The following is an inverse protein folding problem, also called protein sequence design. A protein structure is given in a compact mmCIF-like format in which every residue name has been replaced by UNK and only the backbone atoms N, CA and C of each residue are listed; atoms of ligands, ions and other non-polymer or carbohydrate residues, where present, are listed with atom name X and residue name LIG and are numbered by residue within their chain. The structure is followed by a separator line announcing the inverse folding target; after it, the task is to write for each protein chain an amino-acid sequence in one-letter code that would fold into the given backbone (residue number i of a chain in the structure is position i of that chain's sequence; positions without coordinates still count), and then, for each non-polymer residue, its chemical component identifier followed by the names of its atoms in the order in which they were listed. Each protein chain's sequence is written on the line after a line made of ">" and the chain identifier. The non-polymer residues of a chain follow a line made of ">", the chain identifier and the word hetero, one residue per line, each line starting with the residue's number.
data_IF_590395215645
#
_entry.id   IF_590395215645
#
_cell.length_a   1.000
_cell.length_b   1.000
_cell.length_c   1.000
_cell.angle_alpha   90.00
_cell.angle_beta   90.00
_cell.angle_gamma   90.00
#
_symmetry.space_group_name_H-M   'P 1'
#
loop_
_entity.id
_entity.type
_entity.pdbx_description
1 polymer ?
#
# COMPACT_ATOMS: atom_id res chain seq x y z
N UNK A 1 -32.81 -58.63 -34.32
CA UNK A 1 -31.65 -58.80 -35.04
C UNK A 1 -31.26 -57.58 -35.14
N UNK A 2 -29.59 -57.77 -34.33
CA UNK A 2 -28.56 -56.57 -34.42
C UNK A 2 -28.14 -55.88 -34.52
N UNK A 3 -27.43 -55.00 -33.60
CA UNK A 3 -26.12 -55.23 -33.92
C UNK A 3 -25.14 -55.28 -32.38
N UNK A 4 -24.40 -55.60 -32.12
CA UNK A 4 -23.23 -55.69 -30.77
C UNK A 4 -22.12 -55.53 -31.64
N UNK A 5 -21.08 -54.37 -30.91
CA UNK A 5 -19.56 -54.74 -31.41
C UNK A 5 -18.87 -55.36 -32.04
N UNK A 6 -17.88 -54.57 -32.31
CA UNK A 6 -16.44 -55.22 -32.97
C UNK A 6 -15.48 -54.57 -32.46
N UNK A 7 -15.04 -55.69 -31.78
CA UNK A 7 -13.54 -55.34 -30.91
C UNK A 7 -12.33 -54.96 -32.03
N UNK A 8 -11.60 -54.27 -31.75
CA UNK A 8 -9.68 -54.61 -32.80
C UNK A 8 -9.22 -55.60 -32.37
N UNK A 9 -8.44 -55.81 -33.04
CA UNK A 9 -7.41 -56.84 -32.38
C UNK A 9 -6.60 -56.67 -31.69
N UNK A 10 -5.31 -57.61 -30.60
CA UNK A 10 -4.82 -57.42 -29.86
C UNK A 10 -3.41 -57.67 -30.62
N UNK A 11 -2.33 -56.87 -30.88
CA UNK A 11 -0.71 -56.81 -30.97
C UNK A 11 -0.02 -56.97 -30.06
N UNK A 12 0.35 -58.69 -30.33
CA UNK A 12 1.16 -59.87 -29.11
C UNK A 12 2.48 -59.24 -29.12
N UNK A 13 3.08 -57.83 -29.54
CA UNK A 13 5.01 -57.64 -29.41
C UNK A 13 4.66 -56.45 -28.72
N UNK A 14 5.85 -56.75 -27.60
CA UNK A 14 6.10 -55.72 -26.61
C UNK A 14 6.85 -54.68 -27.16
N UNK A 15 7.08 -53.15 -27.29
CA UNK A 15 7.73 -52.27 -27.89
C UNK A 15 9.24 -52.45 -27.38
N UNK A 16 10.50 -52.73 -28.05
CA UNK A 16 11.67 -52.80 -27.42
C UNK A 16 12.67 -51.54 -27.68
N UNK A 17 12.41 -51.12 -25.70
CA UNK A 17 12.77 -50.04 -25.16
C UNK A 17 14.30 -50.15 -25.17
N UNK A 18 15.07 -51.31 -25.59
CA UNK A 18 16.54 -51.74 -25.44
C UNK A 18 17.51 -50.88 -26.56
N UNK A 19 16.21 -50.25 -27.73
CA UNK A 19 17.27 -49.35 -28.75
C UNK A 19 16.86 -47.90 -28.47
N UNK A 20 15.73 -47.27 -27.99
CA UNK A 20 15.34 -46.11 -27.29
C UNK A 20 16.39 -45.51 -26.67
N UNK A 21 16.82 -46.77 -25.62
CA UNK A 21 16.93 -46.30 -24.57
C UNK A 21 19.20 -45.97 -24.66
N UNK A 22 19.42 -47.31 -25.84
CA UNK A 22 20.69 -46.72 -26.16
C UNK A 22 21.01 -45.56 -26.70
N UNK A 23 20.22 -45.28 -28.06
CA UNK A 23 19.87 -43.84 -28.20
C UNK A 23 19.89 -42.29 -27.43
N UNK A 24 19.72 -42.75 -26.43
CA UNK A 24 19.45 -41.54 -25.70
C UNK A 24 20.63 -41.06 -24.76
N UNK A 25 21.23 -42.70 -24.52
CA UNK A 25 22.16 -42.26 -23.46
C UNK A 25 23.67 -41.75 -24.58
N UNK A 26 23.76 -42.58 -25.93
CA UNK A 26 24.52 -41.84 -26.90
C UNK A 26 24.83 -40.09 -27.19
N UNK A 27 22.87 -39.82 -27.26
CA UNK A 27 23.40 -38.22 -27.52
C UNK A 27 23.55 -37.62 -26.54
N UNK A 28 23.28 -37.96 -25.19
CA UNK A 28 23.53 -37.27 -23.52
C UNK A 28 24.93 -36.53 -23.27
N UNK A 29 26.41 -37.60 -24.26
CA UNK A 29 27.57 -37.63 -23.79
C UNK A 29 28.18 -36.37 -24.64
N UNK A 30 27.82 -35.62 -25.23
CA UNK A 30 28.03 -34.40 -26.57
C UNK A 30 27.37 -33.17 -26.33
N UNK A 31 26.92 -32.92 -25.62
CA UNK A 31 26.62 -31.45 -24.42
C UNK A 31 27.77 -30.85 -23.63
N UNK A 32 27.92 -29.80 -24.94
CA UNK A 32 29.09 -29.08 -23.83
C UNK A 32 28.85 -28.68 -22.39
N UNK A 33 28.83 -29.06 -21.27
CA UNK A 33 28.44 -28.46 -20.29
C UNK A 33 28.52 -26.63 -20.69
N UNK A 34 27.44 -25.99 -20.31
CA UNK A 34 27.82 -24.83 -20.57
C UNK A 34 28.29 -24.54 -19.15
N UNK A 35 29.34 -24.09 -18.24
CA UNK A 35 29.91 -23.43 -17.29
C UNK A 35 28.60 -22.34 -16.86
N UNK A 36 27.79 -23.01 -15.85
CA UNK A 36 27.07 -22.14 -15.12
C UNK A 36 27.65 -21.16 -14.89
N UNK A 37 27.78 -20.21 -15.33
CA UNK A 37 28.46 -18.87 -14.69
C UNK A 37 28.41 -18.55 -13.60
N UNK A 38 29.20 -18.75 -12.12
CA UNK A 38 28.99 -18.70 -10.84
C UNK A 38 27.97 -17.69 -10.38
N UNK A 39 26.68 -17.61 -10.01
CA UNK A 39 26.29 -16.31 -10.14
C UNK A 39 27.03 -15.03 -9.12
N UNK A 40 27.46 -13.63 -9.29
CA UNK A 40 27.78 -12.93 -8.67
C UNK A 40 27.52 -13.28 -7.34
N UNK A 41 27.94 -12.70 -6.15
CA UNK A 41 27.65 -12.73 -5.02
C UNK A 41 26.34 -11.60 -4.85
N UNK A 42 26.50 -10.51 -5.34
CA UNK A 42 25.84 -9.50 -5.35
C UNK A 42 24.12 -10.04 -6.10
N UNK A 43 24.37 -10.84 -7.22
CA UNK A 43 23.42 -11.01 -7.85
C UNK A 43 22.42 -12.50 -7.05
N UNK A 44 22.96 -13.21 -6.37
CA UNK A 44 22.97 -14.18 -4.87
C UNK A 44 22.08 -13.30 -3.95
N UNK A 45 22.60 -12.34 -3.59
CA UNK A 45 22.11 -11.16 -2.44
C UNK A 45 20.27 -10.59 -3.18
N UNK A 46 20.92 -10.27 -4.46
CA UNK A 46 19.76 -9.43 -4.75
C UNK A 46 18.48 -10.44 -5.22
N UNK A 47 18.46 -11.62 -5.56
CA UNK A 47 17.79 -12.93 -5.66
C UNK A 47 16.82 -13.09 -4.41
N UNK A 48 17.82 -13.00 -3.41
CA UNK A 48 17.42 -13.63 -2.36
C UNK A 48 16.70 -12.30 -1.43
N UNK A 49 17.04 -11.00 -1.79
CA UNK A 49 16.21 -9.84 -1.05
C UNK A 49 14.66 -9.65 -2.06
N UNK A 50 14.76 -10.10 -3.52
CA UNK A 50 13.62 -10.47 -4.24
C UNK A 50 12.75 -11.07 -3.69
N UNK A 51 13.22 -12.27 -2.99
CA UNK A 51 12.40 -13.41 -2.76
C UNK A 51 11.84 -13.45 -1.22
N UNK A 52 12.62 -12.28 -0.24
CA UNK A 52 12.52 -12.17 1.15
C UNK A 52 12.19 -10.63 1.03
N UNK A 53 11.37 -9.80 0.94
CA UNK A 53 11.15 -8.23 0.79
C UNK A 53 11.32 -7.76 1.99
N UNK A 54 11.19 -8.00 3.71
CA UNK A 54 11.65 -8.27 4.64
C UNK A 54 13.35 -8.23 5.05
N UNK A 55 14.12 -8.69 4.06
CA UNK A 55 15.70 -8.98 4.63
C UNK A 55 15.65 -7.60 4.29
N UNK A 56 15.67 -6.67 3.21
CA UNK A 56 16.16 -5.61 3.11
C UNK A 56 15.94 -4.38 4.33
N UNK A 57 14.87 -3.83 4.26
CA UNK A 57 13.92 -3.13 5.69
C UNK A 57 14.76 -3.42 7.00
N UNK A 58 14.86 -5.03 7.07
CA UNK A 58 15.42 -5.83 8.35
C UNK A 58 17.21 -5.23 8.66
N UNK A 59 18.10 -5.84 7.21
CA UNK A 59 19.32 -4.82 7.41
C UNK A 59 19.33 -3.56 7.07
N UNK A 60 18.28 -2.60 7.17
CA UNK A 60 18.22 -1.28 7.22
C UNK A 60 18.27 -1.11 8.83
N UNK A 61 17.52 -1.83 9.57
CA UNK A 61 17.23 -1.87 10.74
C UNK A 61 18.17 -2.44 11.67
N UNK A 62 18.27 -3.29 11.54
CA UNK A 62 19.75 -3.79 11.80
C UNK A 62 21.30 -2.79 11.99
N UNK A 63 21.61 -2.27 11.11
CA UNK A 63 22.67 -1.10 10.58
C UNK A 63 22.05 0.18 11.69
N UNK A 64 20.98 0.37 11.67
CA UNK A 64 20.64 1.92 12.29
C UNK A 64 20.53 1.50 13.74
N UNK A 65 20.09 0.16 14.07
CA UNK A 65 20.26 -0.23 15.83
C UNK A 65 21.59 -0.33 16.12
N UNK A 66 22.34 -0.67 15.36
CA UNK A 66 23.71 -0.96 15.52
C UNK A 66 24.35 -0.37 16.03
N UNK A 67 24.25 1.30 14.90
CA UNK A 67 24.81 2.70 15.34
C UNK A 67 24.56 3.28 16.56
N UNK A 68 23.05 2.97 17.31
CA UNK A 68 23.06 3.30 18.56
C UNK A 68 23.32 2.49 19.36
N UNK A 69 23.59 0.91 19.03
CA UNK A 69 23.86 -0.13 20.57
C UNK A 69 25.75 0.63 20.53
N UNK A 70 26.44 1.23 19.45
CA UNK A 70 27.94 1.77 19.67
C UNK A 70 27.80 2.88 21.23
N UNK A 71 26.62 3.57 21.10
CA UNK A 71 26.73 4.38 22.19
C UNK A 71 25.48 4.75 22.61
N UNK A 72 24.79 4.03 23.35
CA UNK A 72 23.34 4.35 23.81
C UNK A 72 23.10 5.53 24.99
N UNK A 73 23.41 6.71 23.64
CA UNK A 73 22.98 7.60 25.20
C UNK A 73 22.34 8.85 24.16
N UNK A 74 21.64 9.79 24.85
CA UNK A 74 21.22 11.16 24.34
C UNK A 74 21.93 11.86 23.55
N UNK A 75 23.53 11.74 23.06
CA UNK A 75 24.02 12.30 22.36
C UNK A 75 24.42 12.07 21.10
N UNK A 76 23.91 10.56 20.65
CA UNK A 76 24.14 9.41 19.59
C UNK A 76 22.79 10.15 18.34
N UNK A 77 23.15 10.37 17.34
CA UNK A 77 21.83 10.94 16.35
C UNK A 77 21.02 10.19 16.44
N UNK A 78 20.94 8.90 16.57
CA UNK A 78 19.97 7.85 16.22
C UNK A 78 19.25 7.70 16.88
N UNK A 79 19.63 8.39 18.47
CA UNK A 79 18.27 8.88 19.56
C UNK A 79 17.00 9.18 19.35
N UNK A 80 17.51 10.33 18.07
CA UNK A 80 15.85 11.05 17.71
C UNK A 80 15.24 10.07 17.09
N UNK A 81 15.77 8.88 16.35
CA UNK A 81 15.27 8.65 15.33
C UNK A 81 14.47 7.65 16.22
N UNK A 82 14.47 6.89 17.60
CA UNK A 82 14.15 5.79 18.26
C UNK A 82 13.18 6.63 19.22
N UNK A 83 13.81 7.65 20.10
CA UNK A 83 12.84 7.91 21.36
C UNK A 83 12.10 9.22 20.64
N UNK A 84 11.20 9.88 21.22
CA UNK A 84 10.50 11.26 21.48
C UNK A 84 11.63 12.44 21.72
N UNK A 85 11.80 13.16 20.90
CA UNK A 85 12.56 14.34 21.17
C UNK A 85 11.84 15.59 21.22
N UNK A 86 12.96 16.36 21.93
CA UNK A 86 12.17 17.32 22.85
C UNK A 86 11.16 17.58 24.01
N UNK A 87 11.67 16.61 24.90
CA UNK A 87 11.10 16.91 26.56
C UNK A 87 10.77 18.05 27.09
N UNK A 88 9.60 18.57 27.50
CA UNK A 88 9.47 19.83 28.13
C UNK A 88 8.72 19.07 29.56
N UNK A 89 9.19 20.10 30.94
CA UNK A 89 8.36 19.85 32.12
C UNK A 89 6.79 19.86 31.91
N UNK A 90 6.23 18.72 33.13
CA UNK A 90 4.97 18.76 32.87
C UNK A 90 4.21 20.38 33.44
N UNK A 91 3.25 20.81 32.91
CA UNK A 91 2.41 21.80 33.25
C UNK A 91 2.31 22.34 34.25
N UNK A 92 1.66 20.42 35.26
CA UNK A 92 1.03 20.82 36.61
C UNK A 92 2.47 20.02 37.21
N UNK A 93 2.33 19.96 38.64
CA UNK A 93 3.13 19.12 39.68
C UNK A 93 2.44 17.90 39.28
N UNK A 94 3.37 16.96 38.97
CA UNK A 94 2.85 15.81 38.88
C UNK A 94 1.96 15.24 37.91
N UNK A 95 2.15 16.09 37.02
CA UNK A 95 1.17 16.03 35.52
C UNK A 95 2.20 14.97 34.79
N UNK A 96 1.62 14.65 33.40
CA UNK A 96 2.82 13.85 32.33
C UNK A 96 3.81 14.72 32.13
N UNK A 97 4.87 14.10 31.22
CA UNK A 97 5.41 14.89 30.44
C UNK A 97 5.13 15.60 29.49
N UNK A 98 5.55 16.42 28.41
CA UNK A 98 4.87 17.55 27.57
C UNK A 98 6.08 17.50 26.66
N UNK A 99 5.85 17.26 24.77
CA UNK A 99 6.65 17.39 24.07
C UNK A 99 6.76 18.48 23.20
N UNK A 100 7.55 19.07 22.59
CA UNK A 100 7.39 20.30 21.63
C UNK A 100 7.71 19.66 20.22
N UNK A 101 8.43 20.45 19.73
CA UNK A 101 7.87 19.91 18.24
C UNK A 101 9.55 20.35 17.27
N UNK A 102 10.07 19.50 16.31
CA UNK A 102 11.23 19.97 15.89
C UNK A 102 11.55 19.53 14.56
N UNK A 103 13.02 19.79 14.17
CA UNK A 103 13.55 18.60 12.67
C UNK A 103 13.45 17.56 12.96
N UNK A 104 14.31 17.31 14.44
CA UNK A 104 14.39 15.60 14.65
C UNK A 104 13.05 14.84 14.79
N UNK A 105 12.03 15.04 14.86
CA UNK A 105 10.88 14.28 14.73
C UNK A 105 10.86 13.67 13.22
N UNK A 106 11.59 14.63 12.09
CA UNK A 106 11.95 13.66 10.52
C UNK A 106 12.46 12.37 10.94
N UNK A 107 13.60 12.81 11.90
CA UNK A 107 14.36 11.42 12.20
C UNK A 107 13.72 10.27 12.75
N UNK A 108 12.46 10.40 13.72
CA UNK A 108 11.48 9.14 13.84
C UNK A 108 10.69 8.82 13.29
N UNK A 109 10.38 10.03 11.97
CA UNK A 109 9.08 9.52 11.28
C UNK A 109 10.06 8.56 10.25
N UNK A 110 11.01 8.74 9.90
CA UNK A 110 11.95 7.85 8.58
C UNK A 110 12.09 6.73 9.33
N UNK A 111 12.71 6.67 10.77
CA UNK A 111 12.59 5.32 11.16
C UNK A 111 12.15 4.29 11.67
N UNK A 112 10.66 4.96 12.00
CA UNK A 112 9.24 4.06 11.94
C UNK A 112 8.95 3.59 10.82
N UNK A 113 9.12 4.67 9.54
CA UNK A 113 9.14 4.17 8.22
C UNK A 113 9.36 2.83 7.89
N UNK A 114 11.04 2.59 8.32
CA UNK A 114 11.70 1.47 8.08
C UNK A 114 10.94 0.37 8.74
N UNK A 115 10.70 0.85 10.22
CA UNK A 115 10.30 -0.05 10.82
C UNK A 115 8.77 -1.27 10.32
N UNK A 116 8.06 0.06 10.29
CA UNK A 116 6.81 -0.68 9.28
C UNK A 116 7.06 -1.14 7.88
N UNK A 117 7.67 -0.98 7.64
CA UNK A 117 8.35 -1.34 5.87
C UNK A 117 8.57 -2.82 6.38
N UNK A 118 9.47 -2.99 7.46
CA UNK A 118 10.21 -4.35 8.13
C UNK A 118 8.56 -5.41 8.38
N UNK A 119 7.84 -4.71 9.17
CA UNK A 119 7.06 -4.89 9.94
C UNK A 119 5.89 -5.58 8.57
N UNK A 120 5.45 -4.89 7.68
CA UNK A 120 4.55 -5.19 6.67
C UNK A 120 4.98 -6.38 5.89
N UNK A 121 6.11 -6.38 5.42
CA UNK A 121 6.74 -7.41 4.60
C UNK A 121 7.00 -8.99 5.61
N UNK A 122 7.40 -8.54 6.70
CA UNK A 122 7.64 -9.97 7.72
C UNK A 122 6.06 -10.09 7.60
N UNK A 123 5.35 -9.57 8.49
CA UNK A 123 3.84 -10.25 8.51
C UNK A 123 2.97 -10.78 7.70
N UNK A 124 3.11 -10.08 6.37
CA UNK A 124 2.39 -10.79 5.29
C UNK A 124 3.14 -11.67 4.30
N UNK A 125 4.51 -11.64 4.40
CA UNK A 125 5.46 -12.89 4.05
C UNK A 125 5.27 -14.78 5.28
N UNK A 126 5.44 -13.97 6.66
CA UNK A 126 5.43 -14.68 7.58
C UNK A 126 4.47 -15.63 8.02
N UNK A 127 3.68 -14.53 8.44
CA UNK A 127 2.26 -15.15 9.26
C UNK A 127 1.05 -15.41 8.16
N UNK A 128 1.02 -14.29 7.02
CA UNK A 128 -0.44 -14.02 6.72
C UNK A 128 -0.36 -14.84 5.39
N UNK A 129 0.66 -15.12 4.61
CA UNK A 129 0.49 -15.76 3.41
C UNK A 129 0.54 -17.26 3.92
N UNK A 130 0.53 -17.91 5.00
CA UNK A 130 0.65 -19.07 5.34
C UNK A 130 -1.10 -19.32 5.99
N UNK A 131 -1.30 -18.47 6.79
CA UNK A 131 -2.48 -18.18 6.67
C UNK A 131 -3.70 -18.42 5.45
N UNK A 132 -3.30 -17.29 4.90
CA UNK A 132 -4.04 -17.62 3.23
C UNK A 132 -4.62 -18.77 2.42
N UNK A 133 -3.06 -19.49 2.66
CA UNK A 133 -3.05 -21.17 1.98
C UNK A 133 -3.86 -21.97 2.51
N UNK A 134 -3.57 -21.70 4.04
CA UNK A 134 -4.46 -22.71 4.85
C UNK A 134 -6.38 -22.54 4.50
N UNK A 135 -6.42 -20.99 4.51
CA UNK A 135 -8.26 -20.38 4.22
C UNK A 135 -7.89 -20.70 2.65
N UNK A 136 -7.35 -21.77 2.05
CA UNK A 136 -7.79 -22.33 0.82
C UNK A 136 -7.32 -21.08 -0.41
N UNK A 137 -7.07 -19.68 -0.05
CA UNK A 137 -6.78 -19.03 -1.49
C UNK A 137 -5.68 -19.41 -2.36
N UNK A 138 -6.26 -19.37 -3.45
CA UNK A 138 -5.40 -19.74 -5.09
C UNK A 138 -5.46 -18.73 -5.16
N UNK A 139 -3.92 -18.52 -6.73
CA UNK A 139 -3.77 -17.63 -7.29
C UNK A 139 -2.62 -16.52 -6.58
N UNK A 140 -1.79 -15.70 -7.52
CA UNK A 140 -1.20 -14.76 -6.82
C UNK A 140 -1.52 -13.78 -6.70
N UNK A 141 -1.55 -13.08 -7.68
CA UNK A 141 -2.69 -12.35 -7.71
C UNK A 141 -4.09 -11.98 -6.31
N UNK A 142 -4.71 -12.66 -5.99
CA UNK A 142 -5.98 -12.77 -5.18
C UNK A 142 -5.09 -12.76 -3.45
N UNK A 143 -3.92 -13.86 -3.70
CA UNK A 143 -3.52 -14.08 -2.20
C UNK A 143 -2.30 -12.27 -2.08
N UNK A 144 -2.16 -12.06 -2.63
CA UNK A 144 -1.16 -11.02 -2.62
C UNK A 144 -2.20 -9.52 -2.13
N UNK A 145 -3.72 -9.71 -2.66
CA UNK A 145 -4.61 -8.99 -2.04
C UNK A 145 -5.09 -8.98 -0.95
N UNK A 146 -5.29 -10.15 -0.66
CA UNK A 146 -5.94 -10.85 0.51
C UNK A 146 -5.03 -10.36 1.70
N UNK A 147 -3.21 -10.76 1.48
CA UNK A 147 -2.97 -10.34 2.53
C UNK A 147 -2.40 -8.33 3.07
N UNK A 148 -2.46 -7.59 1.64
CA UNK A 148 -2.77 -6.47 1.63
C UNK A 148 -3.60 -6.26 2.50
N UNK A 149 -4.94 -6.81 2.41
CA UNK A 149 -6.16 -6.46 3.26
C UNK A 149 -5.95 -6.66 4.66
N UNK A 150 -5.43 -7.90 5.22
CA UNK A 150 -5.39 -8.35 6.17
C UNK A 150 -4.48 -7.66 6.85
N UNK A 151 -3.44 -7.41 6.52
CA UNK A 151 -1.76 -6.87 7.19
C UNK A 151 -2.85 -5.35 7.77
N UNK A 152 -3.72 -4.38 6.96
CA UNK A 152 -4.16 -2.92 7.13
C UNK A 152 -5.39 -3.49 7.84
N UNK A 153 -5.54 -4.54 8.40
CA UNK A 153 -6.87 -5.26 9.17
C UNK A 153 -5.96 -4.83 11.00
N UNK A 154 -4.72 -5.55 10.77
CA UNK A 154 -4.04 -6.05 12.21
C UNK A 154 -3.73 -4.75 12.54
N UNK A 155 -3.22 -4.04 11.50
CA UNK A 155 -2.77 -2.08 11.81
C UNK A 155 -3.48 -1.59 12.27
N UNK A 156 -4.54 -1.80 11.77
CA UNK A 156 -5.47 -0.34 12.24
C UNK A 156 -6.49 -0.90 13.51
N UNK A 157 -6.94 -2.51 13.68
CA UNK A 157 -7.09 -2.90 15.27
C UNK A 157 -6.24 -2.53 16.33
N UNK A 158 -4.94 -2.29 15.92
CA UNK A 158 -4.30 -1.94 17.37
C UNK A 158 -4.03 -0.27 17.01
N UNK A 159 -3.73 0.10 16.03
CA UNK A 159 -3.94 1.85 15.98
C UNK A 159 -5.12 2.57 16.49
N UNK A 160 -6.25 1.78 15.45
CA UNK A 160 -7.53 2.44 15.53
C UNK A 160 -8.04 2.78 17.64
N UNK A 161 -8.06 1.99 18.35
CA UNK A 161 -8.72 2.12 19.91
C UNK A 161 -7.08 2.67 20.28
N UNK A 162 -5.88 2.55 20.32
CA UNK A 162 -5.13 3.54 20.35
C UNK A 162 -5.33 4.90 20.15
N UNK A 163 -5.59 5.48 18.73
CA UNK A 163 -5.82 6.20 18.34
C UNK A 163 -7.07 7.24 19.75
N UNK A 164 -8.23 6.36 19.58
CA UNK A 164 -9.28 6.63 20.51
C UNK A 164 -8.53 7.17 22.21
N UNK A 165 -8.33 5.73 22.69
CA UNK A 165 -7.67 6.42 23.68
C UNK A 165 -6.67 7.62 23.89
N UNK A 166 -6.04 7.81 23.04
CA UNK A 166 -5.15 9.16 23.14
C UNK A 166 -6.17 10.19 23.26
N UNK A 167 -6.73 10.44 21.90
CA UNK A 167 -8.01 11.57 21.96
C UNK A 167 -8.51 11.51 23.55
N UNK A 168 -9.27 10.61 24.07
CA UNK A 168 -9.92 10.24 24.92
C UNK A 168 -8.93 10.88 26.53
N UNK A 169 -7.65 11.46 26.29
CA UNK A 169 -6.84 12.14 26.84
C UNK A 169 -6.62 13.50 26.89
N UNK A 170 -7.06 13.96 25.81
CA UNK A 170 -7.30 15.59 24.96
C UNK A 170 -8.43 16.02 25.13
N UNK A 171 -8.66 17.32 25.12
CA UNK A 171 -9.84 18.07 25.16
C UNK A 171 -11.13 17.92 23.62
N UNK A 172 -10.07 17.51 22.64
CA UNK A 172 -11.13 17.16 21.75
C UNK A 172 -11.66 15.34 21.38
N UNK A 173 -11.75 15.19 22.97
CA UNK A 173 -12.30 13.35 23.35
C UNK A 173 -13.86 13.81 22.54
N UNK A 174 -14.33 12.82 22.46
CA UNK A 174 -15.84 12.91 20.99
C UNK A 174 -15.69 13.53 20.11
N UNK A 175 -14.74 14.18 19.26
CA UNK A 175 -14.81 15.02 18.32
C UNK A 175 -15.59 15.95 18.53
N UNK A 176 -14.79 17.33 19.38
CA UNK A 176 -15.32 18.55 20.37
C UNK A 176 -14.35 19.57 19.38
N UNK A 177 -15.46 19.94 18.22
CA UNK A 177 -14.81 21.35 17.74
C UNK A 177 -13.66 22.25 18.12
N UNK A 178 -14.66 22.40 19.21
CA UNK A 178 -14.47 23.73 19.90
C UNK A 178 -13.10 23.66 20.65
N UNK A 179 -12.77 22.78 20.64
CA UNK A 179 -11.44 22.13 21.39
C UNK A 179 -10.25 22.23 20.33
N UNK A 180 -10.61 21.90 19.21
CA UNK A 180 -9.83 22.10 18.05
C UNK A 180 -9.09 23.54 17.35
N UNK A 181 -9.54 24.34 18.68
CA UNK A 181 -9.45 26.22 18.03
C UNK A 181 -9.21 26.60 19.70
N UNK A 182 -9.83 26.49 20.70
CA UNK A 182 -9.39 26.72 22.13
C UNK A 182 -8.18 26.73 22.19
N UNK A 183 -7.53 27.83 22.98
CA UNK A 183 -5.94 27.36 23.89
C UNK A 183 -5.14 27.11 22.25
N UNK A 184 -5.42 27.41 21.28
CA UNK A 184 -4.39 27.78 19.70
C UNK A 184 -3.56 28.56 20.04
N UNK A 185 -2.04 28.45 20.04
CA UNK A 185 -1.62 27.10 18.91
C UNK A 185 -1.60 25.83 20.34
N UNK A 186 -1.60 24.89 19.78
CA UNK A 186 -1.32 23.45 20.70
C UNK A 186 0.61 23.55 20.46
N UNK A 187 1.37 24.24 20.78
CA UNK A 187 2.22 24.06 20.62
C UNK A 187 3.47 22.37 21.26
N UNK A 188 2.21 22.01 22.35
CA UNK A 188 3.29 20.93 23.62
C UNK A 188 2.44 19.64 23.14
N UNK A 189 2.72 18.35 22.92
CA UNK A 189 1.41 17.69 23.34
C UNK A 189 2.11 16.60 24.30
N UNK A 190 1.22 15.61 25.07
CA UNK A 190 1.63 14.49 25.99
C UNK A 190 2.46 13.68 24.95
N UNK A 191 3.25 12.75 25.68
CA UNK A 191 4.18 11.52 24.87
C UNK A 191 3.39 10.67 24.32
N UNK A 192 2.17 9.97 24.55
CA UNK A 192 1.42 9.28 23.68
C UNK A 192 0.82 9.82 22.62
N UNK A 193 0.40 11.20 22.72
CA UNK A 193 -0.13 12.15 21.48
C UNK A 193 0.56 12.20 20.92
N UNK A 194 1.94 12.39 21.17
CA UNK A 194 3.08 12.86 20.02
C UNK A 194 3.75 11.83 19.53
N UNK A 195 3.61 10.63 20.04
CA UNK A 195 4.24 9.30 19.45
C UNK A 195 3.07 8.63 18.34
N UNK A 196 1.94 8.63 19.28
CA UNK A 196 0.46 8.04 18.38
C UNK A 196 0.64 9.14 16.54
N UNK A 197 0.64 10.19 16.71
CA UNK A 197 0.94 11.32 15.73
C UNK A 197 2.05 11.10 14.50
N UNK A 198 3.41 10.72 15.26
CA UNK A 198 4.14 10.77 14.33
C UNK A 198 4.66 9.20 14.36
N UNK A 199 3.71 8.20 14.64
CA UNK A 199 3.56 6.82 14.25
C UNK A 199 2.74 6.64 12.90
N UNK A 200 1.47 7.27 13.31
CA UNK A 200 0.81 7.28 11.85
C UNK A 200 1.31 8.43 10.64
N UNK A 201 2.15 9.03 10.89
CA UNK A 201 2.60 10.44 9.91
C UNK A 201 3.68 9.31 8.95
N UNK A 202 4.16 8.31 10.20
CA UNK A 202 5.09 6.67 9.90
C UNK A 202 4.85 5.85 8.87
N UNK A 203 3.49 5.67 8.90
CA UNK A 203 2.81 4.55 8.52
C UNK A 203 1.78 5.34 7.12
N UNK A 204 1.73 6.96 6.88
CA UNK A 204 1.33 7.12 5.92
C UNK A 204 2.53 7.18 4.79
N UNK A 205 3.47 7.63 5.30
CA UNK A 205 4.68 7.95 4.74
C UNK A 205 5.23 6.39 4.08
N UNK A 206 4.99 5.16 4.90
CA UNK A 206 5.13 3.88 4.47
C UNK A 206 4.34 3.55 3.27
N UNK A 207 3.03 3.78 3.24
CA UNK A 207 2.10 3.66 2.36
C UNK A 207 2.69 4.50 0.70
N UNK A 208 2.65 5.65 0.87
CA UNK A 208 3.61 6.60 0.10
C UNK A 208 4.33 5.79 -0.71
N UNK A 209 5.17 5.50 -0.15
CA UNK A 209 6.49 4.42 -0.93
C UNK A 209 6.27 3.33 -1.60
N UNK A 210 5.21 2.72 -0.79
CA UNK A 210 4.87 1.20 -1.44
C UNK A 210 3.83 2.09 -2.89
N UNK A 211 2.85 3.04 -2.66
CA UNK A 211 2.21 3.41 -4.02
C UNK A 211 3.35 4.24 -4.74
N UNK A 212 4.57 5.10 -4.39
CA UNK A 212 5.32 5.32 -5.51
C UNK A 212 6.33 4.49 -6.13
N UNK A 213 6.67 3.77 -5.79
CA UNK A 213 7.73 2.41 -5.76
C UNK A 213 7.02 1.23 -6.51
N UNK A 214 5.16 1.22 -6.50
CA UNK A 214 4.44 0.55 -7.25
C UNK A 214 4.71 -1.02 -6.82
N UNK A 215 5.03 -1.48 -5.88
CA UNK A 215 5.00 -2.91 -4.85
C UNK A 215 4.25 -3.28 -5.04
N UNK A 216 2.56 -2.67 -4.90
CA UNK A 216 1.05 -2.63 -5.65
C UNK A 216 0.97 -3.09 -6.29
N UNK A 217 0.33 -3.66 -7.24
CA UNK A 217 -0.45 -3.37 -8.63
C UNK A 217 -1.49 -2.54 -8.58
N UNK A 218 -1.58 -1.23 -10.20
CA UNK A 218 -2.35 -0.02 -10.11
C UNK A 218 -3.58 -0.76 -9.67
N UNK A 219 -4.79 -0.68 -8.91
CA UNK A 219 -5.99 -0.11 -9.09
C UNK A 219 -6.21 0.66 -10.41
N UNK A 220 -7.77 0.19 -10.48
CA UNK A 220 -8.96 1.08 -11.45
C UNK A 220 -8.85 2.47 -11.13
N UNK A 221 -8.74 3.00 -9.65
CA UNK A 221 -8.46 3.88 -9.21
C UNK A 221 -7.13 4.54 -8.47
N UNK A 222 -6.67 4.56 -9.21
CA UNK A 222 -4.87 4.37 -9.26
C UNK A 222 -4.56 6.38 -8.86
N UNK A 223 -5.26 6.88 -9.88
CA UNK A 223 -4.76 8.38 -10.15
C UNK A 223 -5.84 8.95 -8.79
N UNK A 224 -6.95 8.83 -8.15
CA UNK A 224 -8.21 9.51 -7.36
C UNK A 224 -6.90 9.21 -5.96
N UNK A 225 -6.72 7.44 -5.78
CA UNK A 225 -5.62 7.19 -4.65
C UNK A 225 -3.59 7.75 -4.41
N UNK A 226 -3.37 8.15 -5.53
CA UNK A 226 -2.33 9.11 -5.63
C UNK A 226 -2.90 10.71 -5.29
N UNK A 227 -4.11 10.79 -5.80
CA UNK A 227 -4.02 12.33 -5.41
C UNK A 227 -4.75 12.76 -3.71
N UNK A 228 -5.27 11.41 -3.44
CA UNK A 228 -5.42 11.15 -1.77
C UNK A 228 -3.93 11.18 -0.87
N UNK A 229 -3.58 10.59 -1.45
CA UNK A 229 -1.98 10.81 -1.08
C UNK A 229 -1.40 11.84 -0.44
N UNK A 230 -1.48 12.71 -2.00
CA UNK A 230 -0.78 13.77 -2.14
C UNK A 230 -1.81 15.02 -0.97
N UNK A 231 -2.77 14.66 -0.93
CA UNK A 231 -3.94 15.61 -0.23
C UNK A 231 -3.62 15.04 1.68
N UNK A 232 -3.19 13.69 1.59
CA UNK A 232 -2.99 13.34 3.12
C UNK A 232 -1.62 13.61 3.87
N UNK A 233 -0.59 13.58 3.05
CA UNK A 233 0.85 14.10 3.29
C UNK A 233 1.10 15.56 3.67
N UNK A 234 0.20 16.28 2.49
CA UNK A 234 0.24 17.96 2.82
C UNK A 234 -0.84 18.44 4.32
N UNK A 235 -1.89 17.38 4.17
CA UNK A 235 -2.55 17.30 5.39
C UNK A 235 -1.96 17.63 7.04
N UNK A 236 -1.54 16.25 7.05
CA UNK A 236 -0.24 15.83 8.05
C UNK A 236 1.11 16.63 8.18
N UNK A 237 1.36 17.04 7.15
CA UNK A 237 3.02 17.76 7.21
C UNK A 237 2.57 19.59 7.76
N UNK A 238 1.34 19.75 7.21
CA UNK A 238 0.78 21.56 7.25
C UNK A 238 0.28 21.34 8.94
N UNK A 239 -0.56 20.49 9.56
CA UNK A 239 -1.25 20.26 10.58
C UNK A 239 -0.45 20.30 11.66
N UNK A 240 1.01 19.47 11.47
CA UNK A 240 1.62 19.20 12.11
C UNK A 240 2.86 20.60 12.51
N UNK A 241 2.99 21.24 11.19
CA UNK A 241 4.16 22.58 11.21
C UNK A 241 3.43 23.54 11.84
N UNK A 242 2.19 24.04 11.44
CA UNK A 242 1.13 24.72 12.15
C UNK A 242 0.23 24.23 12.94
N UNK A 243 0.90 23.30 14.15
CA UNK A 243 0.06 23.40 15.32
C UNK A 243 -1.55 23.16 14.94
N UNK A 244 -2.14 22.27 13.52
CA UNK A 244 -3.34 22.03 14.20
C UNK A 244 -3.64 20.38 14.02
N UNK A 245 -2.86 19.82 15.07
CA UNK A 245 -2.50 18.70 15.19
C UNK A 245 -4.07 18.11 15.86
N UNK A 246 -4.93 18.48 16.74
CA UNK A 246 -6.16 18.63 17.33
C UNK A 246 -6.66 18.14 15.91
N UNK A 247 -6.80 18.59 15.13
CA UNK A 247 -7.95 18.51 14.08
C UNK A 247 -6.93 17.33 13.35
N UNK A 248 -5.73 17.13 12.68
CA UNK A 248 -5.19 15.96 12.51
C UNK A 248 -5.34 14.54 12.87
N UNK A 249 -5.48 14.68 14.72
CA UNK A 249 -5.81 13.56 15.44
C UNK A 249 -7.19 13.33 15.14
N UNK A 250 -7.96 13.78 14.93
CA UNK A 250 -9.96 13.73 14.75
C UNK A 250 -9.53 13.02 12.80
N UNK A 251 -9.27 13.83 12.63
CA UNK A 251 -9.19 13.06 10.86
C UNK A 251 -8.11 11.34 10.67
N UNK A 252 -7.28 11.73 11.48
CA UNK A 252 -6.20 10.14 11.47
C UNK A 252 -7.70 9.31 11.96
N UNK A 253 -8.08 8.95 13.45
CA UNK A 253 -9.07 8.29 14.05
C UNK A 253 -10.19 7.84 12.87
N UNK A 254 -11.03 8.88 12.66
CA UNK A 254 -12.14 8.83 11.60
C UNK A 254 -11.58 8.03 10.49
N UNK A 255 -10.44 7.85 9.80
CA UNK A 255 -10.07 7.49 8.65
C UNK A 255 -9.33 5.70 9.17
N UNK A 256 -8.77 5.73 10.22
CA UNK A 256 -8.38 4.39 10.76
C UNK A 256 -9.38 3.44 11.06
N UNK A 257 -10.50 3.99 11.72
CA UNK A 257 -11.27 3.00 11.86
C UNK A 257 -11.88 2.74 11.29
N UNK A 258 -12.62 3.64 10.07
CA UNK A 258 -12.96 3.13 8.65
C UNK A 258 -12.48 2.43 7.70
N UNK A 259 -11.50 2.40 7.70
CA UNK A 259 -10.73 1.49 7.05
C UNK A 259 -10.18 0.17 7.37
N UNK A 260 -10.22 -0.18 8.92
CA UNK A 260 -10.12 -1.25 9.59
C UNK A 260 -11.43 -1.84 9.05
N UNK A 261 -12.88 -1.37 9.11
CA UNK A 261 -13.86 -1.78 8.60
C UNK A 261 -14.16 -2.41 7.48
N UNK A 262 -13.33 -1.21 6.04
CA UNK A 262 -13.02 -1.74 4.92
C UNK A 262 -12.51 -3.16 4.40
N UNK A 263 -11.31 -2.88 5.17
CA UNK A 263 -10.41 -4.15 5.12
C UNK A 263 -10.59 -5.46 5.11
N UNK A 264 -11.14 -5.32 6.48
CA UNK A 264 -12.36 -6.62 7.06
C UNK A 264 -12.74 -6.94 6.49
N UNK A 265 -14.20 -6.03 5.71
CA UNK A 265 -15.17 -6.63 4.80
C UNK A 265 -14.82 -7.29 3.53
N UNK A 266 -13.58 -7.05 3.03
CA UNK A 266 -12.80 -7.59 1.59
C UNK A 266 -12.52 -9.07 1.94
N UNK A 267 -11.15 -8.75 3.58
CA UNK A 267 -11.14 -10.35 4.46
C UNK A 267 -11.94 -10.97 3.84
N UNK A 268 -13.31 -10.89 4.88
CA UNK A 268 -14.42 -11.47 4.65
C UNK A 268 -15.16 -12.10 3.07
N UNK A 269 -14.96 -11.62 2.24
CA UNK A 269 -15.22 -11.39 0.99
C UNK A 269 -14.29 -12.40 0.57
N UNK A 270 -13.09 -12.56 0.76
CA UNK A 270 -11.80 -13.24 0.03
C UNK A 270 -12.52 -14.70 0.94
N UNK A 271 -12.65 -14.84 1.57
CA UNK A 271 -12.99 -15.75 2.72
C UNK A 271 -14.40 -16.47 2.23
N UNK A 272 -15.21 -16.08 1.56
CA UNK A 272 -16.71 -16.31 1.30
C UNK A 272 -17.52 -16.07 2.40
N UNK A 273 -17.24 -15.69 3.82
CA UNK A 273 -18.22 -16.02 4.91
C UNK A 273 -19.43 -15.67 5.23
N UNK A 274 -19.92 -16.52 5.49
CA UNK A 274 -21.73 -15.93 5.27
C UNK A 274 -21.90 -14.26 5.84
N UNK A 275 -21.22 -14.31 7.13
CA UNK A 275 -21.63 -12.50 7.46
C UNK A 275 -21.03 -11.37 6.49
N UNK A 276 -20.13 -11.83 5.08
CA UNK A 276 -19.50 -10.98 3.90
C UNK A 276 -20.80 -9.21 4.02
N UNK A 277 -22.09 -9.54 3.56
CA UNK A 277 -23.18 -8.85 3.34
C UNK A 277 -23.55 -8.04 4.98
N UNK A 278 -23.85 -8.51 5.81
CA UNK A 278 -24.46 -7.85 6.92
C UNK A 278 -22.91 -7.34 7.27
N UNK A 279 -22.31 -7.58 7.31
CA UNK A 279 -21.10 -6.91 7.43
C UNK A 279 -20.55 -5.92 7.07
N UNK A 280 -20.35 -5.80 4.91
CA UNK A 280 -20.61 -5.04 4.18
C UNK A 280 -21.28 -3.44 4.39
N UNK A 281 -22.62 -4.47 4.89
CA UNK A 281 -24.05 -3.11 5.21
C UNK A 281 -23.30 -2.10 6.61
N UNK A 282 -22.65 -2.70 7.37
CA UNK A 282 -22.37 -2.08 8.65
C UNK A 282 -20.94 -1.22 8.20
N UNK A 283 -20.16 -1.55 7.66
CA UNK A 283 -18.70 -0.87 7.16
C UNK A 283 -19.47 0.71 5.96
N UNK A 284 -20.30 0.52 5.26
CA UNK A 284 -20.69 1.44 4.57
C UNK A 284 -21.71 2.39 5.55
N UNK A 285 -22.52 2.16 6.48
CA UNK A 285 -22.67 3.33 7.81
C UNK A 285 -21.90 3.50 8.43
N UNK A 286 -20.82 2.59 8.79
CA UNK A 286 -19.27 3.33 9.72
C UNK A 286 -18.23 4.34 8.63
N UNK A 287 -18.48 4.16 7.21
CA UNK A 287 -17.75 5.05 6.43
C UNK A 287 -18.72 6.51 6.21
N UNK A 288 -19.83 6.09 6.13
CA UNK A 288 -21.00 7.43 6.22
C UNK A 288 -20.92 8.27 7.30
N UNK A 289 -20.45 7.40 8.37
CA UNK A 289 -20.51 8.59 9.77
C UNK A 289 -19.15 9.18 9.51
N UNK A 290 -18.29 8.45 9.74
CA UNK A 290 -16.72 8.98 9.89
C UNK A 290 -16.06 9.44 9.03
N UNK A 291 -16.32 9.27 7.60
CA UNK A 291 -15.48 9.82 6.61
C UNK A 291 -16.50 11.15 5.99
N UNK A 292 -17.89 11.20 6.48
CA UNK A 292 -18.57 12.42 6.53
C UNK A 292 -19.24 13.07 7.19
N UNK A 293 -20.03 12.14 8.15
CA UNK A 293 -20.88 13.34 9.25
C UNK A 293 -19.44 14.14 9.60
N UNK A 294 -18.37 13.28 10.45
CA UNK A 294 -17.79 14.10 10.93
C UNK A 294 -16.71 14.73 10.29
N UNK A 295 -16.55 14.25 8.88
CA UNK A 295 -15.64 15.42 8.08
C UNK A 295 -16.36 16.76 8.00
N UNK A 296 -17.99 16.75 7.78
CA UNK A 296 -18.27 17.49 7.03
C UNK A 296 -18.30 18.36 8.59
N UNK A 297 -18.96 18.08 9.85
CA UNK A 297 -18.87 18.78 10.96
C UNK A 297 -17.73 19.45 11.39
N UNK A 298 -16.22 18.92 11.08
CA UNK A 298 -14.76 19.79 11.01
C UNK A 298 -15.45 20.39 9.91
N UNK A 299 -15.26 20.38 9.11
CA UNK A 299 -15.22 21.85 7.77
C UNK A 299 -16.77 22.68 7.70
N UNK A 300 -17.18 22.60 8.79
CA UNK A 300 -18.39 23.62 9.21
C UNK A 300 -17.41 24.34 10.32
N UNK A 301 -17.08 23.52 11.36
CA UNK A 301 -16.19 24.30 12.43
C UNK A 301 -15.04 25.03 11.91
N UNK A 302 -14.49 24.68 10.95
CA UNK A 302 -13.69 25.60 10.24
C UNK A 302 -13.85 27.10 9.13
N UNK A 303 -15.60 27.01 9.41
CA UNK A 303 -16.04 28.00 8.66
C UNK A 303 -16.87 28.77 10.06
N UNK A 304 -17.24 28.24 10.60
CA UNK A 304 -17.58 29.17 11.92
C UNK A 304 -17.15 29.04 12.91
N UNK A 305 -16.56 28.06 13.51
CA UNK A 305 -15.67 28.59 14.92
C UNK A 305 -14.15 29.09 14.41
N UNK A 306 -13.66 28.48 13.44
CA UNK A 306 -12.27 29.09 12.75
C UNK A 306 -11.76 30.40 13.51
N UNK A 307 -12.77 31.46 13.30
CA UNK A 307 -12.49 32.99 13.22
C UNK A 307 -12.86 33.51 14.80
N UNK A 308 -14.09 32.72 15.53
CA UNK A 308 -14.73 33.00 16.59
C UNK A 308 -13.51 32.58 17.72
N UNK A 309 -13.48 31.80 17.96
CA UNK A 309 -12.59 30.70 19.09
C UNK A 309 -11.18 30.99 19.47
N UNK A 310 -11.32 31.87 19.93
CA UNK A 310 -9.53 32.46 20.43
C UNK A 310 -9.29 33.51 19.61
N UNK A 311 -7.62 34.12 19.64
CA UNK A 311 -7.08 34.85 18.40
C UNK A 311 -7.14 34.96 17.06
N UNK A 312 -7.22 35.53 16.31
CA UNK A 312 -7.78 35.15 14.96
C UNK A 312 -6.17 36.42 14.19
N UNK A 313 -5.38 36.31 14.41
CA UNK A 313 -4.45 36.20 14.01
C UNK A 313 -2.98 36.07 13.16
N UNK A 314 -2.11 36.53 12.35
CA UNK A 314 -0.86 36.33 11.86
C UNK A 314 0.21 36.55 12.66
N UNK A 315 1.10 35.92 13.79
CA UNK A 315 2.19 36.14 14.34
C UNK A 315 3.29 34.88 14.70
N UNK A 316 4.46 35.08 13.97
CA UNK A 316 4.85 34.40 13.83
C UNK A 316 6.52 34.09 15.32
N UNK A 317 6.58 34.93 15.52
CA UNK A 317 7.27 35.06 17.14
C UNK A 317 6.29 33.87 17.98
N UNK A 318 5.24 34.51 18.33
CA UNK A 318 4.05 33.80 18.91
C UNK A 318 3.83 32.50 18.22
N UNK A 319 4.22 31.98 17.33
CA UNK A 319 3.71 31.16 16.27
C UNK A 319 2.43 31.02 16.30
N UNK A 320 1.38 31.83 16.27
CA UNK A 320 0.32 31.92 16.08
C UNK A 320 0.05 32.14 14.86
N UNK A 321 -0.55 31.21 14.31
CA UNK A 321 -0.82 30.64 12.45
C UNK A 321 -2.09 30.69 12.15
N UNK A 322 -3.01 30.82 13.47
CA UNK A 322 -4.65 31.08 13.25
C UNK A 322 -5.23 32.46 12.14
N UNK A 323 -4.83 32.54 10.90
CA UNK A 323 -5.05 33.57 10.16
C UNK A 323 -6.07 33.32 8.90
N UNK A 324 -6.52 33.99 8.16
CA UNK A 324 -7.21 34.03 6.83
C UNK A 324 -6.56 33.05 5.70
N UNK A 325 -5.61 32.89 5.69
CA UNK A 325 -5.10 32.02 5.06
C UNK A 325 -4.98 30.78 5.39
N UNK A 326 -4.54 30.20 6.74
CA UNK A 326 -4.76 29.28 6.94
C UNK A 326 -6.10 28.51 7.11
N UNK A 327 -6.94 29.37 7.20
CA UNK A 327 -8.33 28.99 6.96
C UNK A 327 -8.70 28.69 5.55
N UNK A 328 -8.32 29.00 4.88
CA UNK A 328 -8.81 28.80 3.04
C UNK A 328 -8.13 27.70 3.13
N UNK A 329 -6.47 27.39 3.39
CA UNK A 329 -5.96 26.12 2.85
C UNK A 329 -6.38 24.94 4.04
N UNK A 330 -6.56 25.12 5.13
CA UNK A 330 -7.30 24.11 5.94
C UNK A 330 -8.41 23.55 5.47
N UNK A 331 -9.24 24.33 4.85
CA UNK A 331 -10.50 24.15 4.56
C UNK A 331 -10.48 23.55 3.07
N UNK A 332 -9.77 24.27 2.46
CA UNK A 332 -9.54 23.38 0.76
C UNK A 332 -8.82 21.82 1.00
N UNK A 333 -8.49 21.61 1.72
CA UNK A 333 -7.33 20.40 1.98
C UNK A 333 -8.32 19.56 2.57
N UNK A 334 -8.98 19.96 3.86
CA UNK A 334 -10.44 18.92 4.13
C UNK A 334 -11.23 18.75 3.53
N UNK A 335 -11.80 20.16 2.54
CA UNK A 335 -13.06 19.42 1.49
C UNK A 335 -12.18 18.99 0.16
N UNK A 336 -10.77 18.93 -0.30
CA UNK A 336 -10.69 18.08 -1.36
C UNK A 336 -10.36 16.69 -0.83
N UNK A 337 -10.39 16.06 0.65
CA UNK A 337 -10.17 15.18 1.10
C UNK A 337 -11.87 14.87 1.37
N UNK A 338 -12.51 15.54 1.59
CA UNK A 338 -14.18 15.05 1.56
C UNK A 338 -14.49 14.16 -0.16
N UNK A 339 -14.28 15.21 -0.59
CA UNK A 339 -14.11 15.03 -2.01
C UNK A 339 -13.99 13.56 -2.73
N UNK A 340 -12.57 13.27 -2.21
CA UNK A 340 -12.45 12.15 -2.56
C UNK A 340 -13.12 10.73 -2.07
N UNK A 341 -13.14 10.96 -0.60
CA UNK A 341 -14.43 9.91 0.36
C UNK A 341 -15.69 9.91 -0.26
N UNK A 342 -16.01 10.92 -1.07
CA UNK A 342 -17.33 11.28 -2.17
C UNK A 342 -17.67 10.61 -3.16
N UNK A 343 -16.46 10.54 -3.85
CA UNK A 343 -15.98 9.92 -5.13
C UNK A 343 -16.20 8.26 -4.34
N UNK A 344 -15.27 7.56 -3.76
CA UNK A 344 -15.19 6.67 -2.99
C UNK A 344 -16.76 6.22 -2.77
N UNK A 345 -17.87 6.80 -1.37
CA UNK A 345 -18.63 6.56 -1.01
C UNK A 345 -19.62 6.04 -2.56
N UNK A 346 -19.67 6.77 -3.38
CA UNK A 346 -20.43 6.84 -4.84
C UNK A 346 -20.07 5.19 -5.30
N UNK A 347 -19.03 4.49 -5.42
CA UNK A 347 -18.22 3.33 -5.33
C UNK A 347 -18.55 2.07 -4.52
N UNK A 348 -18.93 2.43 -3.31
CA UNK A 348 -19.35 1.74 -2.46
C UNK A 348 -20.57 1.22 -2.55
N UNK A 349 -21.86 2.78 -2.56
CA UNK A 349 -23.00 2.54 -2.65
C UNK A 349 -23.55 1.75 -4.44
N UNK A 350 -22.56 2.10 -5.00
CA UNK A 350 -22.67 1.06 -6.18
C UNK A 350 -22.72 -0.37 -5.88
N UNK A 351 -21.60 -1.05 -5.25
CA UNK A 351 -21.33 -2.23 -4.93
C UNK A 351 -22.26 -2.46 -3.92
N UNK A 352 -22.74 -1.86 -3.23
CA UNK A 352 -24.11 -2.60 -2.15
C UNK A 352 -25.30 -2.48 -3.14
N UNK A 353 -25.37 -1.59 -3.84
CA UNK A 353 -26.57 -1.71 -4.99
C UNK A 353 -26.61 -3.48 -5.72
N UNK A 354 -25.48 -3.53 -6.36
CA UNK A 354 -25.33 -5.03 -7.03
C UNK A 354 -25.31 -6.18 -6.28
N UNK A 355 -24.86 -5.95 -4.85
CA UNK A 355 -25.07 -6.86 -3.57
C UNK A 355 -27.19 -7.06 -3.26
N UNK A 356 -27.26 -6.08 -3.13
CA UNK A 356 -28.60 -6.32 -2.96
C UNK A 356 -29.97 -6.75 -4.37
N UNK A 357 -29.67 -6.18 -5.37
CA UNK A 357 -30.32 -6.52 -6.13
C UNK A 357 -29.95 -7.32 -7.60
N UNK A 358 -28.70 -7.59 -7.63
CA UNK A 358 -28.16 -8.83 -8.49
C UNK A 358 -27.38 -10.03 -7.91
N UNK A 359 -27.55 -9.81 -7.11
CA UNK A 359 -26.87 -11.35 -6.32
C UNK A 359 -25.49 -11.51 -6.35
N UNK A 360 -25.04 -10.85 -7.33
CA UNK A 360 -23.29 -10.61 -7.87
C UNK A 360 -22.71 -10.36 -6.64
N UNK A 361 -21.90 -11.31 -6.25
CA UNK A 361 -20.86 -10.82 -5.06
C UNK A 361 -19.77 -10.28 -5.55
N UNK A 362 -19.72 -9.73 -6.96
CA UNK A 362 -18.38 -8.81 -7.25
C UNK A 362 -18.04 -7.82 -7.55
N UNK A 363 -17.15 -7.20 -6.81
CA UNK A 363 -16.17 -6.31 -6.36
C UNK A 363 -16.07 -5.44 -8.11
N UNK A 364 -15.98 -4.68 -8.62
CA UNK A 364 -15.92 -4.32 -9.34
C UNK A 364 -14.42 -3.20 -9.46
N UNK A 365 -14.14 -3.06 -8.35
CA UNK A 365 -12.83 -2.73 -7.80
C UNK A 365 -11.52 -3.55 -8.46
N UNK A 366 -11.94 -4.89 -7.89
CA UNK A 366 -11.27 -5.94 -7.71
C UNK A 366 -11.08 -6.70 -8.86
N UNK A 367 -11.74 -6.03 -10.05
CA UNK A 367 -11.55 -7.20 -11.28
C UNK A 367 -10.89 -7.15 -12.07
N UNK A 368 -9.45 -6.45 -11.44
CA UNK A 368 -8.24 -6.54 -12.45
C UNK A 368 -7.06 -7.61 -12.00
N UNK A 369 -8.23 -8.53 -10.61
CA UNK A 369 -7.56 -9.78 -9.95
C UNK A 369 -7.75 -11.16 -10.30
N UNK A 370 -8.88 -11.12 -11.53
CA UNK A 370 -9.49 -12.22 -12.24
C UNK A 370 -8.96 -12.47 -13.53
N UNK A 371 -7.97 -11.78 -14.31
CA UNK A 371 -7.81 -11.49 -15.42
C UNK A 371 -6.88 -11.94 -15.78
N UNK A 372 -5.98 -13.28 -14.92
CA UNK A 372 -4.45 -13.02 -14.99
C UNK A 372 -3.59 -14.60 -15.00
N UNK A 373 -5.25 -15.39 -15.24
CA UNK A 373 -4.74 -17.02 -15.65
C UNK A 373 -4.38 -17.93 -16.48
N UNK A 374 -3.97 -16.97 -17.87
CA UNK A 374 -3.60 -17.34 -18.85
C UNK A 374 -2.07 -17.03 -19.33
N UNK A 375 -1.43 -16.34 -18.22
CA UNK A 375 0.13 -16.26 -19.09
C UNK A 375 0.92 -16.99 -18.48
N UNK A 376 0.91 -18.95 -19.08
CA UNK A 376 2.16 -19.31 -18.85
C UNK A 376 2.87 -19.04 -19.70
N UNK A 377 4.69 -18.01 -19.50
CA UNK A 377 5.21 -18.16 -20.35
C UNK A 377 6.26 -19.28 -20.73
N UNK A 378 5.65 -19.81 -22.41
CA UNK A 378 6.40 -20.90 -22.99
C UNK A 378 8.07 -20.50 -23.03
N UNK A 379 8.86 -20.66 -23.28
CA UNK A 379 9.94 -20.57 -23.40
C UNK A 379 10.50 -20.83 -24.73
N UNK A 380 10.51 -20.04 -25.24
CA UNK A 380 11.32 -19.77 -26.70
C UNK A 380 12.35 -19.62 -26.63
N UNK A 381 13.39 -20.98 -26.98
CA UNK A 381 14.70 -20.28 -27.19
C UNK A 381 14.61 -20.33 -28.73
N UNK A 382 15.25 -19.55 -28.92
CA UNK A 382 16.46 -18.79 -29.63
C UNK A 382 17.24 -17.62 -29.79
N UNK A 383 18.34 -17.78 -29.56
CA UNK A 383 19.55 -17.11 -29.56
C UNK A 383 19.65 -16.15 -30.80
N UNK A 384 20.07 -14.36 -30.91
CA UNK A 384 21.36 -14.25 -31.38
C UNK A 384 20.93 -12.64 -30.66
N UNK A 385 22.66 -12.71 -30.43
CA UNK A 385 22.69 -11.52 -30.22
C UNK A 385 23.83 -10.64 -31.14
N UNK A 386 23.54 -9.05 -31.59
CA UNK A 386 24.18 -8.61 -32.36
C UNK A 386 24.04 -6.68 -31.13
N UNK A 387 25.63 -6.31 -31.53
CA UNK A 387 25.99 -5.31 -30.90
C UNK A 387 25.67 -3.87 -32.03
N UNK A 388 25.36 -3.17 -30.83
CA UNK A 388 25.96 -1.38 -31.05
C UNK A 388 25.77 -0.25 -32.28
N UNK A 389 24.71 0.53 -32.10
CA UNK A 389 25.45 2.03 -32.04
C UNK A 389 24.16 2.93 -32.24
N UNK A 390 24.19 3.88 -31.73
CA UNK A 390 23.27 4.96 -31.54
C UNK A 390 23.03 5.96 -32.44
N UNK A 391 21.85 6.53 -32.81
CA UNK A 391 21.92 8.32 -33.24
C UNK A 391 20.35 8.42 -33.25
N UNK A 392 20.10 9.42 -32.86
CA UNK A 392 19.11 10.69 -32.31
C UNK A 392 17.69 10.21 -33.32
N UNK A 393 16.74 10.32 -32.86
CA UNK A 393 15.69 11.40 -33.87
C UNK A 393 14.35 11.02 -34.30
N UNK A 394 13.28 11.48 -33.15
CA UNK A 394 11.97 12.31 -32.98
C UNK A 394 10.98 12.04 -34.02
N UNK A 395 9.41 11.88 -33.46
CA UNK A 395 8.38 11.89 -33.52
C UNK A 395 7.25 11.64 -34.53
N UNK A 396 6.57 11.31 -34.25
CA UNK A 396 4.86 11.17 -34.83
C UNK A 396 4.29 10.67 -35.98
N UNK A 397 3.53 9.92 -36.83
CA UNK A 397 1.98 9.91 -35.78
C UNK A 397 1.17 8.41 -36.51
N UNK A 398 0.37 8.27 -36.19
CA UNK A 398 -0.86 7.25 -36.08
C UNK A 398 -0.75 6.90 -37.62
N UNK A 399 -1.72 5.30 -37.31
CA UNK A 399 -3.13 5.03 -37.97
C UNK A 399 -2.62 3.76 -39.27
N UNK A 400 -3.39 2.62 -38.68
CA UNK A 400 -3.88 1.49 -39.77
C UNK A 400 -3.90 0.43 -39.79
N UNK A 401 -4.52 -0.52 -39.39
CA UNK A 401 -4.14 -2.41 -39.11
C UNK A 401 -3.81 -2.75 -40.80
N UNK A 402 -2.89 -3.50 -40.50
CA UNK A 402 -2.98 -4.93 -41.45
C UNK A 402 -1.93 -6.21 -41.24
N UNK A 403 -2.81 -7.37 -41.59
CA UNK A 403 -1.54 -8.12 -40.84
C UNK A 403 -1.15 -8.35 -42.16
N UNK A 404 0.41 -8.48 -42.20
CA UNK A 404 1.20 -9.17 -43.24
C UNK A 404 2.25 -9.72 -43.11
N UNK A 405 2.55 -11.08 -43.75
CA UNK A 405 3.60 -12.04 -43.16
C UNK A 405 4.90 -11.58 -43.64
N UNK A 406 6.42 -11.44 -43.10
CA UNK A 406 7.10 -10.88 -44.02
C UNK A 406 7.61 -11.93 -45.29
N UNK A 407 7.40 -11.47 -46.08
CA UNK A 407 8.26 -11.79 -47.73
C UNK A 407 10.25 -11.67 -47.52
N UNK A 408 10.54 -12.24 -47.61
CA UNK A 408 12.28 -12.15 -47.59
C UNK A 408 12.56 -11.87 -49.38
N UNK A 409 12.84 -10.67 -49.43
CA UNK A 409 13.52 -10.55 -50.79
C UNK A 409 14.95 -10.08 -50.92
N UNK A 410 15.23 -10.70 -52.29
CA UNK A 410 16.75 -10.77 -52.35
C UNK A 410 17.24 -9.92 -53.61
N UNK A 411 17.78 -9.05 -53.96
CA UNK A 411 18.18 -8.07 -55.07
C UNK A 411 16.74 -7.43 -55.30
N UNK A 412 16.06 -7.06 -54.44
CA UNK A 412 14.90 -6.36 -54.98
C UNK A 412 13.79 -7.60 -55.62
N UNK A 413 13.48 -8.55 -55.55
CA UNK A 413 12.48 -9.26 -55.66
C UNK A 413 11.76 -10.38 -54.84
N UNK A 414 10.82 -10.86 -54.65
CA UNK A 414 10.29 -11.71 -53.71
C UNK A 414 10.90 -13.25 -54.54
N UNK A 415 11.18 -14.03 -53.89
CA UNK A 415 11.54 -15.67 -53.91
C UNK A 415 10.31 -16.66 -54.19
N UNK A 416 10.18 -16.05 -55.30
CA UNK A 416 8.50 -17.72 -55.59
C UNK A 416 9.13 -19.12 -54.97
N UNK A 417 9.07 -19.85 -54.20
CA UNK A 417 9.72 -21.20 -54.35
C UNK A 417 8.00 -22.13 -55.36
N UNK A 418 7.87 -22.60 -56.13
CA UNK A 418 7.02 -23.48 -57.12
C UNK A 418 8.44 -24.85 -57.00
N UNK A 419 8.64 -25.66 -55.80
CA UNK A 419 8.66 -27.64 -56.66
C UNK A 419 8.92 -27.93 -55.52
#
# INVERSE_FOLDING_TARGET
>A
MSTMNEVSPIESEAPKWDKALQNQSADKLSKPHTKRRKKSPLRRFKDVCLKHTWLLPLLMLIVLLSLYAINPTESNPMHSAIFLSYPLPPKVPGGPIMYGKGPKDITFVSFYTIVLSFTREFLMQRLIRPFAVYCGIRGRGKTARFMEQVYTAIYFAIFGPFGLYVMSRSDIWYFNTTAMFEGFPHREHEGLFKAFYLLEASYWAQQAIVLMLQLEKPRKDFKELVGHHIITLALIGLSYRFHFTYMGIAVYITHDISDFFLATSKTLNYLDHIITVPYFGMFVGMWIYLRHYLNLKILWAVLTEFRTVGPFELNWETQQYKCWISQYITFALLASLQAVNLFWLFLILRILKNYIFNSIKKDERSEDEDSEEEEVPVPDTDTHATLATGVEGATVTARGKENQTPQVLVNGKPVNSKN
#
